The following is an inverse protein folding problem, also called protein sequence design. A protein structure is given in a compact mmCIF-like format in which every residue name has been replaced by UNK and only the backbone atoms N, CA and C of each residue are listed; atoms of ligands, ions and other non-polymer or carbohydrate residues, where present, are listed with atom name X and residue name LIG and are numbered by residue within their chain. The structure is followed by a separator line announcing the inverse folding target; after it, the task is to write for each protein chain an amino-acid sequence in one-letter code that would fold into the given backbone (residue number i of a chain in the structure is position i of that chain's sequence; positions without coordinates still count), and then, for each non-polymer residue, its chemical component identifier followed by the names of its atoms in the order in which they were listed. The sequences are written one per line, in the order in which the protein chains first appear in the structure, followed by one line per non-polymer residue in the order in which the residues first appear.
data_IF_635847092133
#
_entry.id   IF_635847092133
#
_cell.length_a   1.000
_cell.length_b   1.000
_cell.length_c   1.000
_cell.angle_alpha   90.00
_cell.angle_beta   90.00
_cell.angle_gamma   90.00
#
_symmetry.space_group_name_H-M   'P 1'
#
loop_
_entity.id
_entity.type
_entity.pdbx_description
1 polymer ?
#
# COMPACT_ATOMS: atom_id res chain seq x y z
N UNK A 1 -5.39 45.07 -26.93
CA UNK A 1 -4.70 45.33 -28.35
C UNK A 1 -3.62 44.86 -28.70
N UNK A 2 -3.10 43.90 -29.45
CA UNK A 2 -1.91 43.60 -30.83
C UNK A 2 -2.91 42.83 -31.51
N UNK A 3 -2.74 43.57 -33.00
CA UNK A 3 -2.92 43.11 -33.96
C UNK A 3 -3.16 41.93 -34.43
N UNK A 4 -3.78 41.07 -34.38
CA UNK A 4 -3.42 39.51 -35.21
C UNK A 4 -3.04 39.59 -36.81
N UNK A 5 -2.13 39.45 -37.37
CA UNK A 5 -1.63 39.35 -38.63
C UNK A 5 -2.71 38.55 -38.79
N UNK A 6 -3.49 38.73 -39.63
CA UNK A 6 -3.89 37.17 -40.37
C UNK A 6 -3.15 36.95 -42.08
N UNK A 7 -2.84 35.59 -41.71
CA UNK A 7 -1.95 34.88 -42.98
C UNK A 7 -2.78 34.56 -43.85
N UNK A 8 -2.57 34.84 -45.14
CA UNK A 8 -3.32 34.78 -46.26
C UNK A 8 -4.04 33.49 -46.46
N UNK A 9 -5.45 33.65 -46.58
CA UNK A 9 -6.27 32.48 -47.24
C UNK A 9 -5.70 31.62 -48.38
N UNK A 10 -5.13 30.51 -47.96
CA UNK A 10 -4.60 29.78 -48.93
C UNK A 10 -6.43 28.88 -49.16
N UNK A 11 -6.54 29.13 -50.43
CA UNK A 11 -8.37 28.73 -50.54
C UNK A 11 -8.34 27.29 -50.74
N UNK A 12 -8.53 26.38 -49.56
CA UNK A 12 -9.28 25.32 -49.11
C UNK A 12 -10.13 24.88 -50.31
N UNK A 13 -9.63 23.64 -51.20
CA UNK A 13 -10.79 23.76 -51.87
C UNK A 13 -11.89 22.58 -51.50
N UNK A 14 -12.59 22.53 -51.62
CA UNK A 14 -13.54 21.47 -51.17
C UNK A 14 -13.68 20.14 -50.71
N UNK A 15 -12.52 19.97 -51.73
CA UNK A 15 -12.10 18.08 -51.31
C UNK A 15 -11.27 18.23 -49.77
N UNK A 16 -10.39 19.37 -50.01
CA UNK A 16 -9.30 19.62 -48.47
C UNK A 16 -10.62 19.34 -47.38
N UNK A 17 -11.55 20.26 -47.24
CA UNK A 17 -12.71 20.24 -46.21
C UNK A 17 -13.08 18.92 -46.05
N UNK A 18 -13.45 18.12 -46.90
CA UNK A 18 -13.86 16.71 -46.81
C UNK A 18 -13.51 15.87 -46.30
N UNK A 19 -11.66 15.87 -46.54
CA UNK A 19 -11.12 14.98 -46.22
C UNK A 19 -10.49 15.28 -45.17
N UNK A 20 -10.79 16.45 -44.11
CA UNK A 20 -10.37 16.93 -42.87
C UNK A 20 -11.63 16.89 -42.29
N UNK A 21 -12.79 16.85 -42.30
CA UNK A 21 -13.84 16.43 -42.24
C UNK A 21 -13.98 14.62 -41.38
N UNK A 22 -13.38 14.16 -42.59
CA UNK A 22 -13.09 12.29 -42.30
C UNK A 22 -12.41 12.08 -40.79
N UNK A 23 -11.48 12.94 -41.20
CA UNK A 23 -10.14 13.17 -40.04
C UNK A 23 -10.69 13.23 -38.89
N UNK A 24 -11.34 14.35 -38.79
CA UNK A 24 -11.68 14.79 -37.22
C UNK A 24 -13.00 14.01 -36.61
N UNK A 25 -13.64 13.42 -38.19
CA UNK A 25 -14.84 12.30 -37.44
C UNK A 25 -13.80 10.88 -36.58
N UNK A 26 -13.00 10.71 -37.77
CA UNK A 26 -12.10 9.54 -37.18
C UNK A 26 -11.79 9.72 -35.39
N UNK A 27 -10.38 10.69 -35.56
CA UNK A 27 -10.01 11.03 -34.81
C UNK A 27 -11.38 11.42 -33.15
N UNK A 28 -12.09 11.89 -33.48
CA UNK A 28 -13.52 11.39 -32.72
C UNK A 28 -13.95 10.30 -32.03
N UNK A 29 -14.03 9.25 -33.48
CA UNK A 29 -14.24 7.98 -33.24
C UNK A 29 -13.30 6.88 -31.89
N UNK A 30 -12.11 7.43 -32.55
CA UNK A 30 -10.88 7.09 -31.68
C UNK A 30 -10.77 7.74 -30.22
N UNK A 31 -10.86 8.87 -29.99
CA UNK A 31 -10.90 9.88 -28.41
C UNK A 31 -12.47 8.56 -27.87
N UNK A 32 -13.26 8.41 -28.50
CA UNK A 32 -14.88 7.43 -28.22
C UNK A 32 -14.37 6.08 -27.81
N UNK A 33 -13.47 5.66 -28.14
CA UNK A 33 -13.03 4.05 -27.44
C UNK A 33 -12.57 4.32 -26.25
N UNK A 34 -12.55 5.23 -25.45
CA UNK A 34 -11.93 4.94 -23.74
C UNK A 34 -12.21 6.80 -23.19
N UNK A 35 -11.49 7.16 -22.03
CA UNK A 35 -11.37 8.43 -21.87
C UNK A 35 -10.38 8.58 -21.53
N UNK A 36 -8.95 7.58 -21.29
CA UNK A 36 -7.58 7.81 -21.80
C UNK A 36 -7.63 8.42 -23.54
N UNK A 37 -8.09 7.76 -24.32
CA UNK A 37 -8.32 8.23 -25.56
C UNK A 37 -8.64 9.43 -25.89
N UNK A 38 -9.83 9.77 -25.06
CA UNK A 38 -10.28 11.06 -25.15
C UNK A 38 -9.32 12.37 -24.25
N UNK A 39 -8.93 12.10 -23.06
CA UNK A 39 -7.65 12.91 -22.60
C UNK A 39 -6.34 13.05 -23.77
N UNK A 40 -6.41 12.39 -24.53
CA UNK A 40 -5.22 12.60 -25.48
C UNK A 40 -4.80 13.92 -26.01
N UNK A 41 -6.39 14.35 -26.85
CA UNK A 41 -6.90 15.67 -27.19
C UNK A 41 -6.00 16.12 -28.34
N UNK A 42 -5.68 15.59 -29.23
CA UNK A 42 -5.03 15.48 -30.36
C UNK A 42 -5.87 16.21 -31.54
N UNK A 43 -5.28 17.21 -31.66
CA UNK A 43 -5.96 17.87 -32.43
C UNK A 43 -5.54 18.73 -34.23
N UNK A 44 -6.13 18.67 -35.18
CA UNK A 44 -5.97 19.13 -36.68
C UNK A 44 -5.75 19.79 -37.23
N UNK A 45 -4.98 19.94 -38.08
CA UNK A 45 -4.74 21.38 -38.68
C UNK A 45 -4.21 20.92 -40.16
N UNK A 46 -4.51 21.64 -41.11
CA UNK A 46 -3.49 21.70 -42.51
C UNK A 46 -2.25 22.41 -42.20
N UNK A 47 -0.96 21.28 -42.92
CA UNK A 47 0.04 22.11 -42.99
C UNK A 47 0.31 23.50 -44.35
N UNK A 48 1.32 24.11 -43.50
CA UNK A 48 1.26 25.76 -44.48
C UNK A 48 1.92 24.74 -45.43
N UNK A 49 2.81 23.83 -45.73
CA UNK A 49 3.07 23.24 -47.39
C UNK A 49 2.25 22.23 -48.12
N UNK A 50 1.11 22.51 -47.74
CA UNK A 50 0.11 21.95 -48.54
C UNK A 50 0.01 22.50 -49.58
N UNK A 51 0.24 21.85 -50.86
CA UNK A 51 -0.10 22.16 -52.31
C UNK A 51 -1.16 21.70 -52.94
N UNK A 52 -1.72 22.59 -53.55
CA UNK A 52 -3.09 22.18 -54.11
C UNK A 52 -3.30 20.95 -55.22
N UNK A 53 -3.43 20.48 -55.18
CA UNK A 53 -3.74 19.11 -56.02
C UNK A 53 -4.03 19.47 -57.54
N UNK A 54 -2.26 18.44 -58.29
CA UNK A 54 -1.95 18.44 -59.64
C UNK A 54 -3.33 17.61 -60.05
N UNK A 55 -3.79 18.35 -61.11
CA UNK A 55 -5.33 17.71 -61.99
C UNK A 55 -5.65 16.67 -62.24
N UNK A 56 -4.11 15.67 -62.88
CA UNK A 56 -4.32 14.73 -63.29
C UNK A 56 -3.83 13.17 -61.61
N UNK A 57 -4.12 13.91 -60.52
CA UNK A 57 -3.94 13.30 -59.67
C UNK A 57 -5.09 11.60 -59.04
N UNK A 58 -4.99 10.66 -59.49
CA UNK A 58 -6.38 10.46 -59.18
C UNK A 58 -6.38 9.98 -57.58
N UNK A 59 -6.03 10.44 -56.65
CA UNK A 59 -5.54 10.01 -55.49
C UNK A 59 -5.54 11.36 -54.77
N UNK A 60 -6.33 12.14 -54.54
CA UNK A 60 -6.43 13.17 -53.04
C UNK A 60 -5.50 13.02 -52.02
N UNK A 61 -4.17 13.57 -51.56
CA UNK A 61 -3.66 13.27 -50.93
C UNK A 61 -3.14 14.89 -49.72
N UNK A 62 -3.15 15.28 -48.88
CA UNK A 62 -2.74 16.21 -47.88
C UNK A 62 -1.97 15.87 -46.87
N UNK A 63 -1.26 17.16 -46.72
CA UNK A 63 -0.12 17.12 -45.26
C UNK A 63 -0.93 17.88 -44.41
N UNK A 64 -1.13 17.06 -43.06
CA UNK A 64 -1.96 17.60 -42.24
C UNK A 64 -1.26 17.22 -40.93
N UNK A 65 -1.35 17.83 -39.94
CA UNK A 65 -0.40 18.08 -38.49
C UNK A 65 -1.57 18.01 -37.41
N UNK A 66 -0.84 16.60 -36.61
CA UNK A 66 -2.05 15.92 -36.17
C UNK A 66 -0.67 16.67 -34.58
N UNK A 67 -1.71 17.29 -33.43
CA UNK A 67 -0.84 17.98 -32.28
C UNK A 67 -1.44 17.68 -30.78
N UNK A 68 -0.65 17.21 -29.93
CA UNK A 68 -1.49 17.37 -28.85
C UNK A 68 -0.62 18.62 -27.82
N UNK A 69 -0.73 18.63 -26.44
CA UNK A 69 0.11 19.23 -25.64
C UNK A 69 1.59 19.18 -25.52
N UNK A 70 1.85 18.04 -26.27
CA UNK A 70 3.50 17.39 -25.55
C UNK A 70 4.52 17.18 -27.40
N UNK A 71 3.27 16.61 -28.29
CA UNK A 71 3.83 15.77 -29.40
C UNK A 71 3.54 16.86 -30.58
N UNK A 72 3.85 17.02 -31.83
CA UNK A 72 3.30 17.46 -32.89
C UNK A 72 4.00 16.48 -34.00
N UNK A 73 2.89 16.05 -34.90
CA UNK A 73 3.38 15.28 -35.86
C UNK A 73 3.08 15.52 -37.70
N UNK A 74 4.01 15.69 -38.42
CA UNK A 74 3.54 15.88 -39.57
C UNK A 74 3.15 14.67 -40.32
N UNK A 75 2.09 14.44 -41.36
CA UNK A 75 2.27 13.15 -41.51
C UNK A 75 1.30 13.51 -43.28
N UNK A 76 1.22 12.79 -44.30
CA UNK A 76 0.50 12.48 -45.50
C UNK A 76 -0.41 11.53 -45.41
N UNK A 77 -1.91 12.57 -45.67
CA UNK A 77 -3.21 11.77 -45.64
C UNK A 77 -3.85 11.56 -46.89
N UNK A 78 -4.51 10.38 -47.09
CA UNK A 78 -5.05 10.20 -48.48
C UNK A 78 -6.67 9.38 -48.08
N UNK A 79 -7.31 10.03 -49.86
CA UNK A 79 -8.77 8.95 -48.91
C UNK A 79 -8.77 7.53 -50.29
N UNK A 80 -8.62 6.42 -49.58
CA UNK A 80 -9.17 5.11 -50.28
C UNK A 80 -10.32 5.33 -51.25
N UNK A 81 -9.78 5.01 -52.53
CA UNK A 81 -10.72 5.11 -53.63
C UNK A 81 -12.53 4.23 -53.46
N UNK A 82 -12.48 3.17 -52.97
CA UNK A 82 -13.49 2.30 -52.63
C UNK A 82 -13.80 2.66 -51.12
N UNK A 83 -13.35 2.85 -50.00
CA UNK A 83 -13.80 2.51 -49.19
C UNK A 83 -14.15 3.63 -48.13
N UNK A 84 -13.17 4.70 -49.15
CA UNK A 84 -13.81 6.49 -48.43
C UNK A 84 -12.70 6.30 -47.36
N UNK A 85 -12.15 5.79 -46.41
CA UNK A 85 -11.43 5.69 -45.57
C UNK A 85 -10.39 6.36 -45.33
N UNK A 86 -10.05 6.77 -44.42
CA UNK A 86 -8.88 7.87 -44.33
C UNK A 86 -7.78 6.90 -44.48
N UNK A 87 -6.58 7.38 -45.07
CA UNK A 87 -4.89 6.24 -44.76
C UNK A 87 -3.96 7.53 -44.22
N UNK A 88 -3.22 7.01 -43.58
CA UNK A 88 -2.06 7.64 -43.56
C UNK A 88 -0.33 6.85 -43.68
N UNK A 89 0.40 7.99 -44.64
CA UNK A 89 1.19 7.51 -45.09
C UNK A 89 2.57 7.43 -44.13
N UNK A 90 3.09 6.13 -43.94
CA UNK A 90 4.26 6.29 -42.58
C UNK A 90 5.37 5.04 -43.47
N UNK A 91 6.35 5.72 -43.17
CA UNK A 91 7.63 5.14 -43.65
C UNK A 91 7.42 3.89 -44.90
N UNK A 92 6.74 4.95 -45.77
CA UNK A 92 6.53 4.57 -47.37
C UNK A 92 5.24 3.64 -47.26
N UNK A 93 4.38 3.05 -46.57
CA UNK A 93 3.16 2.34 -46.31
C UNK A 93 2.36 3.19 -46.03
N UNK A 94 1.03 2.73 -46.68
CA UNK A 94 -0.59 3.76 -46.59
C UNK A 94 -0.91 2.72 -45.29
N UNK A 95 -0.97 3.15 -44.13
CA UNK A 95 -1.85 2.39 -42.48
C UNK A 95 -3.09 2.96 -42.04
N UNK A 96 -4.16 2.24 -41.47
CA UNK A 96 -5.21 3.34 -40.98
C UNK A 96 -4.70 4.56 -39.84
N UNK A 97 -5.96 5.53 -39.99
CA UNK A 97 -5.81 6.82 -39.29
C UNK A 97 -5.50 5.97 -37.91
N UNK A 98 -6.63 4.86 -37.14
CA UNK A 98 -6.42 4.87 -36.32
C UNK A 98 -4.90 3.89 -35.59
N UNK A 99 -4.47 2.73 -36.48
CA UNK A 99 -3.00 2.44 -36.17
C UNK A 99 -2.18 3.63 -36.06
N UNK A 100 -1.74 4.24 -36.89
CA UNK A 100 -0.86 5.53 -36.86
C UNK A 100 -1.28 6.53 -35.41
N UNK A 101 -3.03 6.67 -35.34
CA UNK A 101 -2.83 7.30 -33.73
C UNK A 101 -2.22 6.66 -32.89
N UNK A 102 -2.62 5.36 -32.74
CA UNK A 102 -2.24 4.39 -31.62
C UNK A 102 -0.60 4.57 -31.41
N UNK A 103 -0.15 4.47 -32.38
CA UNK A 103 1.46 4.65 -32.51
C UNK A 103 2.00 5.66 -32.06
N UNK A 104 1.47 6.74 -32.67
CA UNK A 104 2.26 8.11 -32.22
C UNK A 104 1.22 8.87 -30.94
N UNK A 105 0.16 8.85 -30.86
CA UNK A 105 -0.75 9.39 -29.38
C UNK A 105 -0.52 7.56 -28.78
N UNK A 106 0.19 7.15 -28.07
CA UNK A 106 -0.14 6.06 -27.04
C UNK A 106 -0.75 6.30 -25.51
N UNK A 107 -2.02 6.10 -25.26
CA UNK A 107 -2.49 5.83 -24.15
C UNK A 107 -2.33 6.13 -23.05
N UNK A 108 -0.84 5.45 -22.80
CA UNK A 108 -0.39 5.37 -22.00
C UNK A 108 0.20 6.61 -21.39
N UNK A 109 0.62 7.45 -22.11
CA UNK A 109 1.23 8.81 -22.14
C UNK A 109 -0.73 9.82 -21.20
N UNK A 110 -1.25 9.41 -21.15
CA UNK A 110 -2.79 10.36 -21.00
C UNK A 110 -3.57 9.63 -19.77
N UNK A 111 -3.67 11.05 -18.93
CA UNK A 111 -4.38 11.16 -18.07
C UNK A 111 -5.65 11.55 -17.63
N UNK A 112 -6.72 10.46 -17.29
CA UNK A 112 -7.71 10.76 -17.48
C UNK A 112 -8.73 11.71 -15.94
N UNK A 113 -8.78 12.66 -15.89
CA UNK A 113 -9.47 13.34 -14.76
C UNK A 113 -11.04 13.23 -14.48
N UNK A 114 -11.69 13.44 -13.69
CA UNK A 114 -12.85 13.48 -13.49
C UNK A 114 -13.48 14.31 -14.90
N UNK A 115 -12.85 15.44 -15.08
CA UNK A 115 -13.47 16.01 -16.41
C UNK A 115 -13.70 15.62 -17.54
N UNK A 116 -12.52 14.84 -17.66
CA UNK A 116 -12.39 14.10 -19.03
C UNK A 116 -13.23 12.67 -19.22
N UNK A 117 -13.58 12.06 -17.68
CA UNK A 117 -14.65 11.48 -17.92
C UNK A 117 -16.19 11.50 -18.16
N UNK A 118 -16.10 13.00 -17.30
CA UNK A 118 -17.51 13.60 -18.27
C UNK A 118 -17.92 13.85 -19.37
N UNK A 119 -16.53 14.48 -19.48
CA UNK A 119 -17.07 14.97 -21.37
C UNK A 119 -17.17 13.74 -22.23
N UNK A 120 -16.27 12.33 -22.00
CA UNK A 120 -16.34 11.50 -22.63
C UNK A 120 -17.38 10.74 -22.79
N UNK A 121 -18.26 10.99 -21.22
CA UNK A 121 -19.82 9.80 -20.96
C UNK A 121 -20.84 10.65 -22.00
N UNK A 122 -20.69 12.32 -21.92
CA UNK A 122 -21.87 12.89 -22.29
C UNK A 122 -21.67 12.76 -23.97
N UNK A 123 -20.54 12.94 -24.14
CA UNK A 123 -20.06 12.79 -25.78
C UNK A 123 -20.56 11.18 -26.26
N UNK A 124 -20.37 10.21 -25.57
CA UNK A 124 -20.91 8.66 -25.98
C UNK A 124 -21.90 8.68 -26.42
N UNK A 125 -22.77 9.16 -25.37
CA UNK A 125 -24.39 9.30 -25.84
C UNK A 125 -25.05 7.87 -25.62
N UNK A 126 -24.38 7.06 -24.88
CA UNK A 126 -24.82 5.29 -24.72
C UNK A 126 -25.55 5.33 -23.53
N UNK A 127 -26.54 4.48 -23.25
CA UNK A 127 -26.74 3.59 -22.28
C UNK A 127 -25.96 2.87 -21.77
N UNK A 128 -26.52 3.02 -19.75
CA UNK A 128 -25.36 2.54 -19.02
C UNK A 128 -24.87 1.00 -19.37
N UNK A 129 -23.96 0.60 -19.66
CA UNK A 129 -24.09 -1.37 -19.71
C UNK A 129 -22.23 -1.24 -19.60
N UNK A 130 -22.61 -1.62 -18.17
CA UNK A 130 -21.20 -2.20 -17.70
C UNK A 130 -20.27 -2.92 -18.41
N UNK A 131 -21.05 -4.27 -19.28
CA UNK A 131 -20.22 -4.93 -19.94
C UNK A 131 -19.03 -4.12 -20.98
N UNK A 132 -19.73 -3.08 -21.12
CA UNK A 132 -19.28 -1.82 -22.62
C UNK A 132 -18.41 -0.85 -22.17
N UNK A 133 -18.25 -1.34 -20.45
CA UNK A 133 -17.68 0.44 -20.20
C UNK A 133 -16.00 0.31 -20.30
N UNK A 134 -15.34 1.15 -20.52
CA UNK A 134 -13.59 0.74 -20.02
C UNK A 134 -13.63 0.99 -18.96
N UNK A 135 -12.59 -0.15 -19.12
CA UNK A 135 -12.25 -0.04 -17.63
C UNK A 135 -11.56 1.15 -16.52
N UNK A 136 -11.42 2.62 -16.89
CA UNK A 136 -10.71 3.41 -16.20
C UNK A 136 -12.04 3.95 -15.46
N UNK A 137 -13.35 4.15 -16.78
CA UNK A 137 -15.06 4.27 -15.72
C UNK A 137 -15.53 2.87 -14.95
N UNK A 138 -15.22 2.11 -15.47
CA UNK A 138 -15.61 0.92 -14.14
C UNK A 138 -14.79 1.13 -13.27
N UNK A 139 -13.29 1.47 -12.94
CA UNK A 139 -12.75 1.46 -12.08
C UNK A 139 -12.61 3.08 -10.83
N UNK A 140 -13.27 4.14 -11.68
CA UNK A 140 -13.85 5.50 -11.09
C UNK A 140 -15.07 5.60 -10.35
N UNK A 141 -16.27 4.30 -11.20
CA UNK A 141 -17.32 4.09 -10.26
C UNK A 141 -17.42 2.99 -8.93
N UNK A 142 -15.92 1.86 -9.11
CA UNK A 142 -15.91 1.03 -7.72
C UNK A 142 -15.45 2.08 -6.86
N UNK A 143 -14.30 2.65 -7.11
CA UNK A 143 -13.96 4.02 -6.41
C UNK A 143 -14.71 5.03 -5.88
N UNK A 144 -15.75 5.41 -6.17
CA UNK A 144 -16.83 6.55 -5.44
C UNK A 144 -17.76 5.37 -4.74
N UNK A 145 -18.26 3.94 -5.35
CA UNK A 145 -18.85 2.98 -4.59
C UNK A 145 -17.66 2.69 -3.13
N UNK A 146 -16.58 2.34 -3.36
CA UNK A 146 -15.84 1.95 -2.01
C UNK A 146 -15.22 3.39 -0.97
N UNK A 147 -15.45 4.47 -2.01
CA UNK A 147 -14.86 5.69 -1.27
C UNK A 147 -16.33 6.33 -0.38
N UNK A 148 -17.66 6.06 -0.82
CA UNK A 148 -18.39 6.75 -0.37
C UNK A 148 -19.19 5.20 0.98
N UNK A 149 -18.75 4.29 0.90
CA UNK A 149 -19.01 3.20 1.99
C UNK A 149 -19.20 3.90 3.77
N UNK A 150 -17.65 4.29 3.50
CA UNK A 150 -16.92 5.20 4.96
C UNK A 150 -17.58 6.08 5.28
N UNK A 151 -18.70 7.21 4.32
CA UNK A 151 -19.58 8.06 4.83
C UNK A 151 -20.83 8.05 5.13
N UNK A 152 -21.51 6.43 4.89
CA UNK A 152 -22.68 6.28 5.44
C UNK A 152 -22.47 5.42 7.08
N UNK A 153 -21.17 5.05 7.19
CA UNK A 153 -20.84 4.20 8.30
C UNK A 153 -21.35 4.56 9.71
N UNK A 154 -21.21 5.99 9.68
CA UNK A 154 -21.35 7.05 11.02
C UNK A 154 -22.63 6.75 11.55
N UNK A 155 -23.73 6.94 10.91
CA UNK A 155 -24.89 6.74 11.08
C UNK A 155 -25.25 5.68 11.04
N UNK A 156 -24.81 4.18 10.86
CA UNK A 156 -25.52 2.88 10.97
C UNK A 156 -24.97 2.47 12.14
N UNK A 157 -23.65 2.67 12.67
CA UNK A 157 -22.98 1.98 13.97
C UNK A 157 -23.31 3.58 15.29
N UNK A 158 -23.77 4.27 14.89
CA UNK A 158 -24.71 5.15 15.54
C UNK A 158 -25.40 4.39 16.32
N UNK A 159 -26.74 4.27 15.07
CA UNK A 159 -27.96 3.04 15.89
C UNK A 159 -27.65 1.37 15.83
N UNK A 160 -26.43 1.36 15.45
CA UNK A 160 -26.05 -0.36 16.06
C UNK A 160 -24.82 -0.63 16.85
N UNK A 161 -24.75 -0.15 18.18
CA UNK A 161 -23.81 -0.32 18.75
C UNK A 161 -22.61 -1.15 18.60
N UNK A 162 -23.47 -2.80 18.75
CA UNK A 162 -22.93 -3.65 18.81
C UNK A 162 -22.45 -4.51 16.82
N UNK A 163 -22.70 -3.69 16.09
CA UNK A 163 -21.98 -3.91 14.82
C UNK A 163 -21.07 -3.62 14.72
N UNK A 164 -20.38 -4.60 13.98
CA UNK A 164 -18.35 -4.17 13.70
C UNK A 164 -18.31 -2.77 12.62
N UNK A 165 -18.07 -2.20 13.45
CA UNK A 165 -17.37 -1.08 12.51
C UNK A 165 -16.55 -1.51 11.59
N UNK A 166 -17.06 -0.95 10.09
CA UNK A 166 -16.41 -1.38 9.07
C UNK A 166 -14.45 -0.65 9.20
N UNK A 167 -13.79 -1.27 9.52
CA UNK A 167 -12.55 -0.82 10.40
C UNK A 167 -11.50 -1.06 8.50
N UNK A 168 -11.31 0.18 7.67
CA UNK A 168 -10.26 0.43 6.84
C UNK A 168 -9.36 -0.60 6.15
N UNK A 169 -8.85 -1.62 7.50
CA UNK A 169 -7.68 -2.59 7.39
C UNK A 169 -8.05 -3.87 6.56
N UNK A 170 -9.55 -4.31 6.54
CA UNK A 170 -10.03 -5.27 5.42
C UNK A 170 -10.50 -5.05 4.57
N UNK A 171 -10.30 -6.08 3.28
CA UNK A 171 -10.84 -5.49 1.78
C UNK A 171 -12.58 -5.21 2.36
N UNK A 172 -13.04 -6.31 2.66
CA UNK A 172 -14.42 -6.24 3.01
C UNK A 172 -15.18 -5.34 4.14
N UNK A 173 -13.83 -4.36 5.01
CA UNK A 173 -14.46 -3.43 5.62
C UNK A 173 -14.09 -2.36 5.16
N UNK A 174 -13.23 -2.24 4.06
CA UNK A 174 -13.19 -1.03 3.06
C UNK A 174 -14.22 -0.89 1.73
N UNK A 175 -15.38 -2.37 1.39
CA UNK A 175 -16.17 -2.44 0.90
C UNK A 175 -17.36 -2.27 1.38
N UNK A 176 -17.40 -2.17 2.70
CA UNK A 176 -18.94 -2.21 3.83
C UNK A 176 -20.26 -2.48 3.03
N UNK A 177 -21.30 -1.70 2.71
CA UNK A 177 -22.67 -1.97 2.26
C UNK A 177 -22.29 -2.74 0.30
N UNK A 178 -20.99 -2.19 0.20
CA UNK A 178 -20.61 -2.78 -1.52
C UNK A 178 -19.87 -3.53 -1.14
N UNK A 179 -19.74 -4.88 0.01
CA UNK A 179 -19.12 -5.92 0.17
C UNK A 179 -19.75 -7.35 -1.24
N UNK A 180 -21.26 -6.73 -1.49
CA UNK A 180 -22.12 -7.63 -3.03
C UNK A 180 -21.11 -7.61 -4.13
N UNK A 181 -20.39 -6.12 -4.50
CA UNK A 181 -19.44 -6.60 -6.11
C UNK A 181 -18.43 -7.65 -5.62
N UNK A 182 -18.01 -8.18 -4.78
CA UNK A 182 -17.31 -9.24 -4.60
C UNK A 182 -17.99 -10.50 -5.92
N UNK A 183 -18.95 -10.14 -5.62
CA UNK A 183 -19.95 -11.76 -5.81
C UNK A 183 -20.39 -10.93 -7.45
N UNK A 184 -20.57 -10.50 -8.00
CA UNK A 184 -21.22 -9.65 -9.28
C UNK A 184 -20.57 -10.21 -10.26
N UNK A 185 -19.17 -10.23 -10.81
CA UNK A 185 -18.49 -11.05 -11.49
C UNK A 185 -17.14 -11.35 -11.54
N UNK A 186 -16.11 -11.89 -12.13
CA UNK A 186 -14.60 -11.98 -12.45
C UNK A 186 -13.98 -10.72 -12.36
N UNK A 187 -14.40 -10.19 -12.76
CA UNK A 187 -13.92 -8.46 -13.48
C UNK A 187 -14.43 -7.76 -12.43
N UNK A 188 -15.39 -7.59 -11.95
CA UNK A 188 -15.69 -6.97 -10.94
C UNK A 188 -15.07 -7.27 -9.51
N UNK A 189 -15.07 -8.14 -9.02
CA UNK A 189 -13.67 -8.85 -8.23
C UNK A 189 -13.00 -8.75 -8.22
N UNK A 190 -12.28 -8.63 -9.34
CA UNK A 190 -10.48 -8.29 -9.73
C UNK A 190 -10.51 -6.73 -9.66
N UNK A 191 -11.11 -6.29 -10.05
CA UNK A 191 -10.80 -4.31 -9.98
C UNK A 191 -11.21 -4.09 -8.90
N UNK A 192 -12.28 -4.30 -8.08
CA UNK A 192 -12.48 -3.97 -6.57
C UNK A 192 -11.18 -4.42 -5.49
N UNK A 193 -10.88 -5.49 -5.78
CA UNK A 193 -9.89 -5.90 -4.89
C UNK A 193 -8.62 -5.36 -5.12
N UNK A 194 -8.49 -5.07 -6.61
CA UNK A 194 -7.23 -4.52 -6.91
C UNK A 194 -6.88 -3.10 -6.26
N UNK A 195 -8.52 -2.47 -6.56
CA UNK A 195 -8.47 -0.84 -6.01
C UNK A 195 -8.35 -0.91 -4.18
N UNK A 196 -8.89 -1.72 -3.48
CA UNK A 196 -8.25 -1.74 -2.29
C UNK A 196 -7.25 -2.07 -1.40
N UNK A 197 -6.39 -2.99 -2.58
CA UNK A 197 -5.07 -3.54 -2.30
C UNK A 197 -4.07 -2.90 -2.56
N UNK A 198 -4.48 -1.16 -4.05
CA UNK A 198 -3.50 -0.38 -3.86
C UNK A 198 -3.47 0.35 -3.08
N UNK A 199 -4.43 0.75 -2.61
CA UNK A 199 -4.63 2.05 -1.46
C UNK A 199 -5.14 2.84 -2.37
N UNK A 200 -5.65 3.99 -1.95
CA UNK A 200 -6.20 5.09 -2.16
C UNK A 200 -5.61 6.71 -1.22
N UNK A 201 -6.30 8.21 -1.12
CA UNK A 201 -5.91 9.36 -0.74
C UNK A 201 -6.08 8.66 1.21
N UNK A 202 -7.63 8.32 0.90
CA UNK A 202 -7.99 7.72 2.73
C UNK A 202 -7.48 6.32 3.30
N UNK A 203 -7.23 5.47 2.65
CA UNK A 203 -6.12 4.15 2.58
C UNK A 203 -5.07 4.12 2.18
N UNK A 204 -4.28 3.58 3.26
CA UNK A 204 -2.57 2.74 2.76
C UNK A 204 -2.65 1.47 1.88
N UNK A 205 -2.07 1.35 0.79
CA UNK A 205 -2.43 -0.17 0.06
C UNK A 205 -1.65 -1.00 0.71
N UNK A 206 -2.03 -2.51 0.11
CA UNK A 206 -1.58 -3.55 0.77
C UNK A 206 -2.77 -3.97 1.93
N UNK A 207 -2.57 -5.20 1.68
CA UNK A 207 -3.36 -6.41 2.76
C UNK A 207 -2.82 -6.13 4.27
N UNK A 208 -3.90 -5.22 5.06
CA UNK A 208 -3.68 -4.38 6.52
C UNK A 208 -4.35 -5.31 7.44
N UNK A 209 -3.94 -5.57 8.57
CA UNK A 209 -4.55 -5.97 10.26
C UNK A 209 -4.97 -5.68 11.08
N UNK A 210 -5.74 -4.94 11.45
CA UNK A 210 -5.64 -4.10 12.59
C UNK A 210 -6.67 -5.13 13.89
N UNK A 211 -6.29 -4.67 14.82
CA UNK A 211 -6.66 -5.73 16.29
C UNK A 211 -6.16 -5.05 17.39
N UNK A 212 -7.43 -4.63 18.22
CA UNK A 212 -7.23 -3.42 19.66
C UNK A 212 -7.36 -4.65 20.57
N UNK A 213 -7.05 -6.49 20.44
CA UNK A 213 -6.57 -7.29 21.93
C UNK A 213 -5.87 -8.24 20.88
N UNK A 214 -4.80 -8.68 21.59
CA UNK A 214 -4.16 -10.09 20.99
C UNK A 214 -5.05 -11.09 20.88
N UNK A 215 -6.10 -11.37 21.38
CA UNK A 215 -6.87 -12.44 21.39
C UNK A 215 -7.32 -12.06 19.31
N UNK A 216 -7.75 -10.93 18.82
CA UNK A 216 -8.29 -10.54 17.69
C UNK A 216 -6.78 -10.65 16.90
N UNK A 217 -5.41 -10.11 16.97
CA UNK A 217 -4.71 -10.35 16.92
C UNK A 217 -3.89 -11.87 16.39
N UNK A 218 -3.79 -12.79 17.25
CA UNK A 218 -4.09 -14.18 17.08
C UNK A 218 -4.73 -14.87 16.22
N UNK A 219 -6.53 -14.32 16.63
CA UNK A 219 -7.07 -15.09 15.73
C UNK A 219 -6.87 -14.10 14.31
N UNK A 220 -6.80 -13.33 13.84
CA UNK A 220 -6.58 -12.84 12.52
C UNK A 220 -5.12 -13.50 11.93
N UNK A 221 -4.30 -13.34 12.30
CA UNK A 221 -2.75 -14.03 12.03
C UNK A 221 -3.05 -15.65 11.69
N UNK A 222 -3.70 -16.45 12.96
CA UNK A 222 -3.95 -17.91 12.50
C UNK A 222 -5.03 -17.99 11.56
N UNK A 223 -6.00 -17.36 11.38
CA UNK A 223 -6.67 -17.33 10.27
C UNK A 223 -6.08 -17.36 8.88
N UNK A 224 -5.39 -16.12 8.82
CA UNK A 224 -4.83 -15.81 7.55
C UNK A 224 -3.89 -16.92 7.49
N UNK A 225 -3.37 -17.49 8.30
CA UNK A 225 -2.14 -18.36 7.94
C UNK A 225 -2.42 -19.82 7.39
N UNK A 226 -4.38 -20.27 8.03
CA UNK A 226 -4.50 -21.45 6.86
C UNK A 226 -5.06 -21.36 5.26
N UNK A 227 -4.57 -19.95 5.12
CA UNK A 227 -4.77 -20.13 3.14
C UNK A 227 -3.91 -19.94 2.94
N UNK A 228 -4.18 -20.73 1.55
CA UNK A 228 -2.43 -20.65 0.91
C UNK A 228 -2.22 -19.72 -0.57
N UNK A 229 -1.67 -18.88 -0.73
CA UNK A 229 -1.59 -18.02 -2.08
C UNK A 229 -1.83 -18.98 -3.24
N UNK A 230 -2.68 -18.46 -3.95
CA UNK A 230 -2.60 -19.81 -5.50
C UNK A 230 -1.73 -18.77 -6.25
N UNK A 231 -1.18 -18.26 -6.48
CA UNK A 231 0.02 -17.40 -7.23
C UNK A 231 0.82 -18.58 -7.90
N UNK A 232 1.92 -19.43 -7.50
CA UNK A 232 2.64 -20.17 -7.68
C UNK A 232 1.44 -22.16 -8.19
N UNK A 233 2.49 -22.49 -9.47
CA UNK A 233 2.12 -23.73 -9.25
C UNK A 233 2.74 -24.44 -8.43
N UNK A 234 1.45 -25.59 -7.66
CA UNK A 234 2.08 -26.35 -6.38
C UNK A 234 1.76 -25.81 -5.07
N UNK A 235 1.44 -24.74 -4.82
CA UNK A 235 1.02 -23.50 -3.86
C UNK A 235 0.53 -24.48 -2.54
N UNK A 236 -0.34 -25.81 -2.87
CA UNK A 236 -1.11 -25.74 -1.58
C UNK A 236 -0.35 -27.38 -1.65
N UNK A 237 0.11 -27.66 -0.29
CA UNK A 237 0.54 -28.95 -0.16
C UNK A 237 -0.22 -30.00 -0.03
N UNK A 238 -0.06 -31.07 -0.88
CA UNK A 238 -0.74 -32.07 -0.81
C UNK A 238 -0.44 -33.86 -0.48
N UNK A 239 1.45 -33.29 -0.47
CA UNK A 239 1.96 -34.60 0.74
C UNK A 239 2.64 -34.37 1.79
N UNK A 240 2.73 -35.04 2.77
CA UNK A 240 3.70 -35.19 4.16
C UNK A 240 5.04 -34.55 3.71
N UNK A 241 5.90 -34.15 3.23
CA UNK A 241 7.28 -33.75 2.51
C UNK A 241 6.71 -32.14 2.07
N UNK A 242 5.55 -31.79 1.44
CA UNK A 242 5.27 -30.57 1.11
C UNK A 242 4.82 -30.32 2.17
N UNK A 243 4.01 -30.31 2.77
CA UNK A 243 3.41 -30.39 4.53
C UNK A 243 4.61 -30.07 5.26
N UNK A 244 5.48 -30.84 5.25
CA UNK A 244 6.72 -30.18 5.93
C UNK A 244 7.57 -29.13 5.50
N UNK A 245 7.86 -28.90 4.40
CA UNK A 245 8.12 -27.65 3.82
C UNK A 245 7.42 -26.49 3.56
N UNK A 246 5.75 -26.63 3.36
CA UNK A 246 4.72 -25.48 4.13
C UNK A 246 5.00 -24.93 5.75
N UNK A 247 5.27 -26.02 6.89
CA UNK A 247 5.29 -25.71 8.01
C UNK A 247 6.84 -24.94 8.38
N UNK A 248 7.79 -25.18 7.29
CA UNK A 248 9.12 -24.80 7.56
C UNK A 248 9.30 -22.93 7.39
N UNK A 249 8.69 -22.96 5.59
CA UNK A 249 7.99 -21.34 5.64
C UNK A 249 7.16 -20.80 6.58
N UNK A 250 6.17 -21.26 6.83
CA UNK A 250 5.20 -20.53 7.23
C UNK A 250 5.78 -20.17 8.91
N UNK A 251 6.77 -20.89 9.51
CA UNK A 251 7.37 -20.09 10.66
C UNK A 251 8.15 -19.12 10.57
N UNK A 252 9.52 -19.68 9.20
CA UNK A 252 10.49 -18.92 8.93
C UNK A 252 10.82 -18.63 8.18
N UNK A 253 9.91 -17.92 7.47
CA UNK A 253 9.74 -17.19 5.49
C UNK A 253 11.27 -16.60 5.12
N UNK A 254 11.74 -15.55 6.44
CA UNK A 254 12.88 -15.17 6.39
C UNK A 254 13.69 -15.80 5.48
N UNK A 255 14.45 -16.45 6.60
CA UNK A 255 15.13 -18.10 5.91
C UNK A 255 15.22 -18.86 5.31
N UNK A 256 14.07 -18.88 4.54
CA UNK A 256 13.37 -20.28 3.53
C UNK A 256 12.61 -19.33 2.07
N UNK A 257 13.31 -18.10 1.53
CA UNK A 257 12.50 -17.53 0.58
C UNK A 257 12.36 -18.19 -0.56
N UNK A 258 13.31 -19.27 -0.98
CA UNK A 258 12.87 -20.51 -2.24
C UNK A 258 11.64 -21.30 -1.90
N UNK A 259 11.09 -21.41 -0.27
CA UNK A 259 9.56 -22.07 -0.15
C UNK A 259 8.41 -20.83 -0.20
N UNK A 260 8.39 -19.97 -0.99
CA UNK A 260 7.47 -18.80 -1.29
C UNK A 260 6.34 -19.25 -1.89
N UNK A 261 6.39 -20.36 -2.50
CA UNK A 261 5.73 -21.29 -3.14
C UNK A 261 4.25 -21.22 -2.07
N UNK A 262 5.03 -21.67 -0.93
CA UNK A 262 3.80 -21.96 0.06
C UNK A 262 3.27 -20.64 0.88
N UNK A 263 3.39 -19.55 0.67
CA UNK A 263 2.78 -18.89 1.12
C UNK A 263 1.52 -18.60 1.46
N UNK A 264 0.87 -17.98 2.44
CA UNK A 264 -0.15 -17.99 2.71
C UNK A 264 -0.68 -16.39 2.62
N UNK A 265 -1.79 -16.23 3.20
CA UNK A 265 -2.54 -14.83 3.09
C UNK A 265 -2.13 -14.06 4.52
N UNK A 266 -1.61 -14.57 5.50
CA UNK A 266 -0.32 -13.84 6.48
C UNK A 266 0.71 -13.26 5.70
N UNK A 267 1.27 -13.96 4.92
CA UNK A 267 2.83 -13.14 4.70
C UNK A 267 2.52 -12.41 3.64
N UNK A 268 1.20 -12.23 3.09
CA UNK A 268 1.00 -10.95 2.36
C UNK A 268 0.49 -9.38 3.06
N UNK A 269 0.49 -10.14 4.22
CA UNK A 269 0.47 -8.74 5.05
C UNK A 269 1.13 -7.78 5.20
N UNK A 270 0.96 -6.19 4.44
CA UNK A 270 1.88 -5.21 4.36
C UNK A 270 1.94 -4.39 5.30
N UNK A 271 0.83 -4.09 6.19
CA UNK A 271 0.36 -3.36 7.40
C UNK A 271 0.08 -3.90 8.26
N UNK A 272 0.36 -3.22 9.69
CA UNK A 272 -0.89 -3.93 10.66
C UNK A 272 -0.89 -2.41 11.41
N UNK A 273 -2.04 -2.69 12.31
CA UNK A 273 -2.47 -1.55 13.38
C UNK A 273 -3.05 -2.23 14.54
N UNK A 274 -2.13 -2.23 15.91
CA UNK A 274 -2.08 -2.81 16.78
C UNK A 274 -2.36 -1.77 17.93
N UNK A 275 -3.68 -2.23 18.53
CA UNK A 275 -3.95 -1.06 20.05
C UNK A 275 -3.63 -2.40 21.12
N UNK A 276 -3.50 -2.39 22.34
CA UNK A 276 -3.25 -3.14 23.21
C UNK A 276 -3.53 -2.56 24.36
N UNK A 277 -3.51 -2.88 25.56
CA UNK A 277 -3.90 -2.40 26.87
C UNK A 277 -2.60 -2.58 27.65
N UNK A 278 -2.09 -2.36 28.99
CA UNK A 278 -0.72 -2.50 29.00
C UNK A 278 0.02 -3.43 29.14
N UNK A 279 -0.83 -4.13 30.15
CA UNK A 279 -0.30 -5.70 30.21
C UNK A 279 0.12 -6.55 28.64
N UNK A 280 -1.05 -6.49 27.44
CA UNK A 280 -0.65 -6.84 26.51
C UNK A 280 0.54 -6.58 25.75
N UNK A 281 0.54 -5.19 25.89
CA UNK A 281 1.47 -4.25 25.63
C UNK A 281 2.90 -4.56 26.04
N UNK A 282 3.29 -4.74 27.49
CA UNK A 282 4.17 -4.94 28.26
C UNK A 282 5.01 -6.58 27.21
N UNK A 283 3.75 -7.64 27.16
CA UNK A 283 4.29 -9.08 26.92
C UNK A 283 4.25 -9.06 25.17
N UNK A 284 3.87 -8.39 24.26
CA UNK A 284 3.73 -8.04 23.06
C UNK A 284 5.23 -8.13 22.66
N UNK A 285 5.82 -6.90 23.55
CA UNK A 285 7.11 -6.04 23.41
C UNK A 285 8.01 -6.91 23.93
N UNK A 286 7.77 -8.39 24.78
CA UNK A 286 8.41 -9.05 25.53
C UNK A 286 9.41 -8.30 26.80
N UNK A 287 8.78 -7.53 27.62
CA UNK A 287 9.67 -6.48 28.49
C UNK A 287 9.86 -7.66 29.22
N UNK A 288 10.69 -7.76 30.00
CA UNK A 288 11.54 -8.29 31.39
C UNK A 288 11.66 -7.83 32.73
N UNK A 289 11.43 -6.54 32.67
CA UNK A 289 11.78 -5.51 33.63
C UNK A 289 11.12 -6.16 34.87
N UNK A 290 11.17 -5.93 35.83
CA UNK A 290 10.45 -5.88 37.29
C UNK A 290 9.71 -7.53 37.20
N UNK A 291 10.45 -8.23 36.37
CA UNK A 291 10.14 -10.07 36.30
C UNK A 291 8.45 -10.29 35.49
N UNK A 292 7.87 -9.46 34.74
CA UNK A 292 6.81 -9.31 34.03
C UNK A 292 6.81 -10.48 32.98
N UNK A 293 7.80 -11.29 32.95
CA UNK A 293 7.86 -12.11 31.42
C UNK A 293 7.58 -13.38 32.30
N UNK A 294 7.42 -13.63 33.39
CA UNK A 294 7.18 -14.41 34.60
C UNK A 294 5.45 -15.09 34.47
N UNK A 295 4.75 -13.36 34.42
CA UNK A 295 3.25 -13.53 33.47
C UNK A 295 2.82 -13.47 32.85
N UNK A 296 3.57 -14.12 31.64
CA UNK A 296 3.15 -14.07 30.26
C UNK A 296 2.68 -15.69 30.06
N UNK A 297 1.41 -15.47 29.28
CA UNK A 297 1.03 -16.85 29.20
C UNK A 297 2.16 -17.57 28.30
N UNK A 298 2.09 -18.84 28.09
CA UNK A 298 2.82 -19.69 27.35
C UNK A 298 2.67 -19.70 25.57
N UNK A 299 1.71 -19.26 25.15
CA UNK A 299 0.88 -18.99 24.27
C UNK A 299 0.67 -17.65 23.66
N UNK A 300 0.67 -16.66 24.37
CA UNK A 300 0.88 -15.28 24.08
C UNK A 300 1.47 -14.81 22.65
N UNK A 301 0.90 -14.58 21.87
CA UNK A 301 1.58 -13.89 20.28
C UNK A 301 2.39 -13.35 20.63
N UNK A 302 3.56 -12.71 20.68
CA UNK A 302 4.39 -11.72 21.12
C UNK A 302 5.13 -11.06 19.62
N UNK A 303 6.05 -9.70 19.42
CA UNK A 303 6.31 -9.30 18.33
C UNK A 303 7.45 -9.94 17.59
N UNK A 304 7.85 -11.62 18.08
CA UNK A 304 8.14 -12.84 16.80
C UNK A 304 7.45 -12.78 15.94
N UNK A 305 6.30 -12.73 15.88
CA UNK A 305 5.46 -12.36 14.53
C UNK A 305 5.63 -11.82 13.38
N UNK A 306 6.52 -10.72 13.56
CA UNK A 306 6.45 -9.93 12.70
C UNK A 306 7.42 -10.39 11.74
N UNK A 307 8.71 -11.11 12.41
CA UNK A 307 9.42 -12.00 11.64
C UNK A 307 9.21 -13.27 10.38
N UNK A 308 7.89 -13.37 11.19
CA UNK A 308 6.82 -14.46 10.04
C UNK A 308 5.73 -13.21 8.62
N UNK A 309 6.45 -11.96 8.65
CA UNK A 309 5.50 -11.27 7.56
C UNK A 309 7.04 -10.45 6.92
N UNK A 310 7.23 -11.64 5.76
CA UNK A 310 7.97 -11.11 4.93
C UNK A 310 7.94 -9.69 4.10
N UNK A 311 6.97 -9.22 4.35
CA UNK A 311 6.11 -8.13 3.15
C UNK A 311 5.85 -7.13 4.28
N UNK A 312 5.65 -6.93 5.40
CA UNK A 312 5.55 -5.70 6.34
C UNK A 312 6.05 -4.88 5.89
N UNK A 313 5.67 -3.92 5.91
CA UNK A 313 6.36 -2.44 5.25
C UNK A 313 5.53 -1.45 6.11
N UNK A 314 4.87 -1.34 6.64
CA UNK A 314 4.17 -0.27 8.04
C UNK A 314 3.39 -1.07 9.49
N UNK A 315 4.00 -0.33 10.10
CA UNK A 315 3.05 -0.60 11.61
C UNK A 315 2.98 0.81 12.47
N UNK A 316 1.78 0.37 12.57
CA UNK A 316 0.80 1.62 13.63
C UNK A 316 0.50 1.16 14.81
N UNK A 317 1.45 1.19 16.05
CA UNK A 317 1.50 0.79 16.92
C UNK A 317 0.66 2.08 17.92
N UNK A 318 -0.42 1.91 18.21
CA UNK A 318 -1.53 2.46 19.96
C UNK A 318 -1.41 2.09 20.72
N UNK A 319 -0.20 2.58 22.25
CA UNK A 319 0.29 1.99 23.11
C UNK A 319 -1.19 3.23 23.88
N UNK A 320 -1.73 2.22 24.97
CA UNK A 320 -2.86 2.61 26.15
C UNK A 320 -2.62 3.89 26.57
N UNK A 321 -3.40 4.80 26.76
CA UNK A 321 -3.36 6.55 27.16
C UNK A 321 -4.16 6.17 28.44
N UNK A 322 -5.46 5.07 28.99
CA UNK A 322 -5.89 4.61 30.22
C UNK A 322 -5.24 3.68 30.80
N UNK A 323 -4.44 3.97 32.39
CA UNK A 323 -3.91 3.27 32.77
C UNK A 323 -4.92 3.30 33.79
N UNK A 324 -5.62 3.69 34.24
CA UNK A 324 -6.85 3.52 34.83
C UNK A 324 -8.36 2.21 34.85
N UNK A 325 -7.66 1.89 33.59
CA UNK A 325 -8.89 0.66 33.16
C UNK A 325 -8.32 -0.13 33.46
N UNK A 326 -7.27 -0.23 33.43
CA UNK A 326 -6.62 -1.64 33.86
C UNK A 326 -6.50 -2.03 35.70
N UNK A 327 -7.23 -0.83 36.13
CA UNK A 327 -7.48 -1.30 37.95
C UNK A 327 -7.95 -2.23 38.33
N UNK A 328 -8.89 -3.05 37.64
CA UNK A 328 -9.74 -4.04 37.45
C UNK A 328 -9.31 -5.01 37.98
N UNK A 329 -9.69 -5.63 39.12
CA UNK A 329 -8.72 -7.11 40.20
C UNK A 329 -8.61 -8.31 39.93
N UNK A 330 -8.84 -8.34 38.33
CA UNK A 330 -8.75 -9.51 37.13
C UNK A 330 -7.22 -9.76 36.76
N UNK A 331 -6.45 -8.67 36.41
CA UNK A 331 -5.19 -8.93 36.26
C UNK A 331 -4.46 -9.66 37.10
N UNK A 332 -3.39 -10.81 36.57
CA UNK A 332 -2.96 -11.80 37.20
C UNK A 332 -1.39 -11.12 37.99
N UNK A 333 -1.32 -10.31 37.50
CA UNK A 333 0.10 -8.87 38.35
C UNK A 333 -0.51 -7.76 38.46
N UNK A 334 -0.27 -7.07 39.36
CA UNK A 334 -0.48 -5.44 39.51
C UNK A 334 0.86 -4.82 38.90
N UNK A 335 0.40 -3.86 38.11
CA UNK A 335 0.99 -3.15 37.36
C UNK A 335 1.31 -1.84 37.74
N UNK A 336 0.02 -1.23 38.42
CA UNK A 336 0.28 0.29 39.19
C UNK A 336 0.35 -0.06 40.68
N UNK A 337 1.43 1.00 41.24
CA UNK A 337 1.00 1.05 43.22
C UNK A 337 0.07 1.48 43.19
N UNK A 338 -0.53 1.48 44.29
CA UNK A 338 -2.19 1.47 44.93
C UNK A 338 -1.79 3.23 44.90
N UNK A 339 -1.12 3.46 45.39
CA UNK A 339 -0.52 5.04 46.49
C UNK A 339 -0.05 6.25 45.30
N UNK A 340 0.83 5.53 44.67
CA UNK A 340 1.74 6.13 43.95
C UNK A 340 1.93 5.60 42.10
N UNK A 341 0.97 5.54 41.61
CA UNK A 341 1.13 4.85 40.31
C UNK A 341 1.78 5.57 39.10
N UNK A 342 3.01 5.07 38.43
CA UNK A 342 3.77 5.48 37.74
C UNK A 342 3.88 5.12 36.18
N UNK A 343 2.86 5.63 35.55
CA UNK A 343 2.64 5.10 33.91
C UNK A 343 3.65 5.26 33.52
N UNK A 344 4.35 5.99 33.27
CA UNK A 344 5.51 6.58 32.53
C UNK A 344 6.86 5.66 32.46
N UNK A 345 6.69 4.89 33.60
CA UNK A 345 7.60 3.96 34.02
C UNK A 345 7.28 2.65 32.99
N UNK A 346 6.37 2.48 32.58
CA UNK A 346 6.04 1.38 32.38
C UNK A 346 5.73 1.61 30.59
N UNK A 347 5.12 2.82 30.16
CA UNK A 347 5.43 3.44 28.75
C UNK A 347 7.09 3.55 28.41
N UNK A 348 7.67 3.84 29.47
CA UNK A 348 9.49 3.79 28.98
C UNK A 348 9.70 2.48 28.59
N UNK A 349 9.49 1.19 29.47
CA UNK A 349 9.65 0.03 29.19
C UNK A 349 9.52 -0.73 27.40
N UNK A 350 7.94 0.39 27.45
CA UNK A 350 7.44 -0.26 26.12
C UNK A 350 7.90 0.66 24.78
N UNK A 351 8.59 1.53 24.76
CA UNK A 351 9.21 2.34 24.13
C UNK A 351 10.78 1.75 23.87
N UNK A 352 11.61 1.52 24.78
CA UNK A 352 12.73 0.87 24.69
C UNK A 352 12.88 -0.28 24.19
N UNK A 353 12.06 -1.19 24.18
CA UNK A 353 11.69 -2.33 23.80
C UNK A 353 11.19 -1.92 22.25
N UNK A 354 10.63 -1.28 22.33
CA UNK A 354 9.77 -0.76 20.97
C UNK A 354 10.56 -0.32 19.33
N UNK A 355 11.64 0.65 20.33
CA UNK A 355 12.63 0.98 19.36
C UNK A 355 13.76 -0.03 18.87
N UNK A 356 14.38 -1.33 20.05
CA UNK A 356 14.90 -2.00 19.46
C UNK A 356 14.01 -3.41 18.20
N UNK A 357 13.21 -3.78 18.39
CA UNK A 357 11.87 -4.77 17.70
C UNK A 357 11.72 -4.14 16.35
N UNK A 358 11.38 -2.71 16.24
CA UNK A 358 10.70 -2.45 15.40
C UNK A 358 11.64 -1.30 14.75
N UNK A 359 13.26 -1.22 14.63
CA UNK A 359 14.17 -1.06 14.30
C UNK A 359 14.62 -1.51 12.96
N UNK A 360 14.07 -3.02 12.29
CA UNK A 360 14.11 -3.57 10.88
C UNK A 360 13.27 -2.66 10.26
N UNK A 361 12.51 -2.20 10.62
CA UNK A 361 10.77 -1.58 9.92
C UNK A 361 10.89 -0.41 9.77
N UNK A 362 10.45 0.37 8.33
CA UNK A 362 10.69 1.46 7.76
C UNK A 362 9.88 2.59 8.49
N UNK A 363 8.45 2.50 7.95
CA UNK A 363 7.11 3.37 8.42
C UNK A 363 6.54 2.63 9.53
N UNK A 364 7.07 2.89 10.80
CA UNK A 364 6.91 2.69 12.19
C UNK A 364 6.11 4.05 12.96
N UNK A 365 5.25 3.95 13.41
CA UNK A 365 4.18 5.08 13.96
C UNK A 365 3.82 4.32 15.42
N UNK A 366 4.50 4.72 16.23
CA UNK A 366 4.33 4.30 17.91
C UNK A 366 3.45 5.54 18.74
N UNK A 367 2.17 5.45 19.34
CA UNK A 367 1.45 6.69 19.87
C UNK A 367 0.89 6.16 20.87
N UNK A 368 0.37 6.96 21.83
CA UNK A 368 0.65 8.26 21.89
C UNK A 368 1.88 8.14 23.00
N UNK A 369 2.95 9.27 22.73
CA UNK A 369 4.07 9.49 23.76
C UNK A 369 3.36 10.08 24.80
N UNK A 370 4.07 10.35 26.01
CA UNK A 370 3.68 10.73 27.60
C UNK A 370 4.01 12.36 27.10
N UNK A 371 5.32 12.52 26.60
CA UNK A 371 5.51 14.13 26.28
C UNK A 371 6.48 13.81 24.95
N UNK A 372 7.29 14.84 24.44
CA UNK A 372 8.23 14.91 23.42
C UNK A 372 9.48 14.52 23.78
N UNK A 373 9.98 14.61 25.20
CA UNK A 373 11.31 13.80 25.24
C UNK A 373 10.95 12.15 25.29
N UNK A 374 10.36 11.81 25.71
CA UNK A 374 9.96 10.66 25.47
C UNK A 374 9.79 9.76 23.88
N UNK A 375 9.45 10.89 23.25
CA UNK A 375 9.31 10.74 22.03
C UNK A 375 10.92 11.19 20.93
N UNK A 376 11.37 12.19 21.78
CA UNK A 376 12.54 12.25 20.95
C UNK A 376 13.62 10.99 21.38
N UNK A 377 13.80 10.71 22.79
CA UNK A 377 14.48 9.29 23.52
C UNK A 377 13.84 7.85 22.66
N UNK A 378 13.32 8.02 22.22
CA UNK A 378 12.42 7.01 21.76
C UNK A 378 13.31 6.87 19.65
N UNK A 379 13.06 8.01 19.15
CA UNK A 379 13.29 8.23 18.12
C UNK A 379 15.06 8.28 18.32
N UNK A 380 15.51 8.76 19.20
CA UNK A 380 17.26 8.26 19.15
C UNK A 380 17.40 6.86 18.96
N UNK A 381 16.45 6.08 20.42
CA UNK A 381 16.95 4.54 20.09
C UNK A 381 16.92 3.98 19.24
N UNK A 382 15.48 3.86 18.20
CA UNK A 382 14.75 3.67 17.35
C UNK A 382 16.51 3.55 15.89
N UNK A 383 16.65 5.43 15.74
CA UNK A 383 18.01 5.19 15.20
C UNK A 383 18.84 4.42 15.36
N UNK A 384 19.33 4.59 16.56
CA UNK A 384 20.58 3.96 17.16
C UNK A 384 20.79 1.93 16.46
N UNK A 385 19.61 1.95 17.24
CA UNK A 385 19.05 0.33 16.59
C UNK A 385 18.97 -0.13 15.17
N UNK A 386 18.31 1.02 14.45
CA UNK A 386 18.44 0.71 13.07
C UNK A 386 19.63 0.60 12.10
N UNK A 387 20.75 1.54 12.87
CA UNK A 387 21.80 1.75 12.49
C UNK A 387 22.70 0.01 12.94
N UNK A 388 22.44 -0.60 14.23
CA UNK A 388 23.00 -1.77 13.96
C UNK A 388 22.29 -2.82 13.54
N UNK A 389 21.21 -2.47 13.15
CA UNK A 389 20.81 -3.54 12.18
C UNK A 389 21.41 -4.03 10.80
N UNK A 390 21.57 -2.17 10.16
CA UNK A 390 22.55 -2.23 9.07
C UNK A 390 23.51 -3.05 9.27
N UNK A 391 24.58 -2.16 9.99
CA UNK A 391 25.93 -3.08 10.16
C UNK A 391 25.90 -4.29 10.22
N UNK A 392 25.00 -4.85 11.47
CA UNK A 392 25.39 -6.13 11.11
C UNK A 392 25.12 -6.96 9.88
N UNK A 393 23.41 -7.13 8.81
CA UNK A 393 23.41 -7.25 7.38
C UNK A 393 24.59 -7.08 6.51
N UNK A 394 24.82 -5.96 6.40
CA UNK A 394 26.24 -5.80 5.83
C UNK A 394 27.69 -6.78 6.52
N UNK A 395 28.01 -6.69 7.55
CA UNK A 395 28.93 -7.41 7.75
C UNK A 395 28.51 -9.10 7.61
N UNK A 396 27.01 -9.72 7.95
CA UNK A 396 27.08 -11.34 7.09
C UNK A 396 27.08 -10.69 5.51
N UNK A 397 26.94 -9.88 5.09
CA UNK A 397 27.02 -9.50 3.93
C UNK A 397 28.43 -10.13 3.31
N UNK A 398 29.25 -9.50 3.85
CA UNK A 398 30.41 -9.32 3.50
C UNK A 398 31.66 -10.71 4.02
N UNK A 399 30.73 -11.87 5.09
CA UNK A 399 31.47 -12.76 4.92
C UNK A 399 31.33 -13.83 3.93
N UNK A 400 29.93 -13.70 3.16
CA UNK A 400 29.20 -14.63 2.48
C UNK A 400 29.74 -14.17 1.11
N UNK A 401 30.16 -12.79 0.82
CA UNK A 401 30.67 -12.70 -0.63
C UNK A 401 32.37 -12.70 -0.71
N UNK A 402 32.96 -12.87 0.11
CA UNK A 402 34.71 -13.28 -0.06
C UNK A 402 35.00 -14.72 -0.50
N UNK A 403 35.88 -14.93 -1.35
CA UNK A 403 36.41 -16.12 -2.52
C UNK A 403 36.29 -17.40 -1.49
N UNK A 404 36.57 -17.07 0.18
CA UNK A 404 37.09 -18.30 0.08
C UNK A 404 35.92 -19.00 1.42
N UNK A 405 34.84 -18.67 0.57
CA UNK A 405 33.59 -19.38 1.19
C UNK A 405 33.18 -20.77 2.00
N UNK A 406 33.77 -20.81 3.09
CA UNK A 406 33.47 -22.08 4.30
C UNK A 406 34.75 -21.16 5.35
N UNK A 407 33.60 -20.84 6.62
CA UNK A 407 34.22 -20.98 8.15
C UNK A 407 34.50 -22.19 8.23
N UNK A 408 35.96 -22.18 8.29
CA UNK A 408 36.41 -23.48 9.37
C UNK A 408 35.65 -23.83 10.83
N UNK A 409 35.09 -24.55 11.29
CA UNK A 409 34.42 -24.97 12.30
C UNK A 409 35.95 -25.65 13.38
N UNK A 410 37.02 -25.55 13.50
CA UNK A 410 37.94 -25.78 14.49
C UNK A 410 37.47 -24.91 15.67
N UNK A 411 36.50 -25.98 15.57
CA UNK A 411 36.79 -26.37 17.13
C UNK A 411 34.80 -27.64 17.64
N UNK A 412 35.26 -28.47 17.88
CA UNK A 412 34.66 -29.69 18.72
C UNK A 412 33.58 -28.53 19.49
N UNK A 413 32.32 -27.99 19.41
CA UNK A 413 31.43 -27.15 20.72
C UNK A 413 31.25 -28.67 21.18
N UNK A 414 31.84 -28.86 22.27
CA UNK A 414 31.38 -29.31 23.53
C UNK A 414 29.96 -28.98 23.71
N UNK A 415 28.84 -29.80 24.20
CA UNK A 415 27.61 -29.29 24.46
C UNK A 415 27.85 -28.46 26.23
N UNK A 416 27.70 -27.39 26.41
CA UNK A 416 27.98 -26.68 28.29
C UNK A 416 28.90 -25.60 28.09
N UNK A 417 28.14 -24.83 28.68
CA UNK A 417 28.54 -23.21 29.27
C UNK A 417 28.89 -22.08 28.36
N UNK A 418 28.26 -21.46 28.67
CA UNK A 418 28.29 -19.52 28.81
C UNK A 418 29.03 -19.50 26.93
N UNK A 419 28.03 -18.82 26.11
CA UNK A 419 28.15 -17.65 25.04
C UNK A 419 28.23 -16.93 25.81
N UNK A 420 29.13 -15.79 26.02
CA UNK A 420 29.20 -14.04 26.95
C UNK A 420 28.31 -13.51 25.50
N UNK A 421 27.14 -13.18 25.73
CA UNK A 421 26.28 -12.12 25.07
C UNK A 421 27.48 -11.22 25.02
N UNK A 422 27.73 -10.41 23.45
CA UNK A 422 28.15 -9.43 24.04
C UNK A 422 27.15 -7.81 24.14
N UNK A 423 26.64 -7.93 24.70
CA UNK A 423 25.97 -6.76 25.33
C UNK A 423 26.84 -5.47 25.05
N UNK A 424 26.28 -4.11 24.22
CA UNK A 424 26.42 -3.00 24.48
C UNK A 424 25.87 -2.62 25.95
N UNK A 425 26.58 -2.90 26.80
CA UNK A 425 26.55 -2.09 28.16
C UNK A 425 27.31 -0.88 28.29
N UNK A 426 26.90 -0.12 27.83
CA UNK A 426 27.58 1.45 29.01
C UNK A 426 26.97 2.61 28.30
N UNK A 427 25.69 2.50 28.22
CA UNK A 427 25.23 3.88 28.37
C UNK A 427 23.86 4.12 29.41
N UNK A 428 24.07 4.75 30.68
CA UNK A 428 22.64 4.33 31.62
C UNK A 428 22.99 3.11 32.25
N UNK A 429 23.73 2.70 32.99
CA UNK A 429 23.71 2.24 34.59
C UNK A 429 23.70 3.24 35.61
N UNK A 430 22.91 3.47 35.84
CA UNK A 430 21.88 4.06 37.01
C UNK A 430 21.64 2.67 37.92
N UNK A 431 22.05 2.50 38.92
CA UNK A 431 22.11 1.11 39.85
C UNK A 431 20.42 1.44 40.54
N UNK A 432 19.12 0.86 40.19
CA UNK A 432 17.84 0.58 40.77
C UNK A 432 18.18 -0.65 41.37
N UNK A 433 17.40 -0.93 42.70
CA UNK A 433 17.92 -1.70 44.04
C UNK A 433 16.97 -3.16 43.80
N UNK A 434 16.92 -4.26 43.83
CA UNK A 434 16.40 -5.39 44.39
C UNK A 434 15.30 -5.92 43.49
N UNK A 435 15.48 -7.17 43.42
CA UNK A 435 14.31 -7.66 42.92
C UNK A 435 12.71 -7.76 43.64
N UNK A 436 12.26 -6.68 43.82
CA UNK A 436 10.70 -6.37 44.17
C UNK A 436 9.94 -5.05 43.15
N UNK A 437 10.62 -4.97 42.13
CA UNK A 437 10.41 -4.01 41.12
C UNK A 437 8.91 -3.37 40.55
N UNK A 438 8.00 -4.00 41.27
CA UNK A 438 6.22 -4.42 40.68
C UNK A 438 5.27 -4.52 41.90
N UNK A 439 4.55 -3.65 41.46
CA UNK A 439 4.76 -2.29 41.04
C UNK A 439 5.29 -1.11 40.81
N UNK A 440 6.06 -0.53 40.05
CA UNK A 440 6.98 0.54 39.91
C UNK A 440 5.96 1.63 40.89
N UNK A 441 6.84 2.07 41.83
CA UNK A 441 6.49 3.63 42.04
C UNK A 441 6.92 4.95 41.47
N UNK A 442 6.22 6.19 41.75
CA UNK A 442 6.61 6.91 41.02
C UNK A 442 7.82 7.84 41.37
N UNK A 443 8.52 8.25 40.78
CA UNK A 443 9.87 8.96 41.07
C UNK A 443 9.70 10.33 39.90
N UNK A 444 8.84 10.22 39.14
CA UNK A 444 8.85 12.04 37.93
C UNK A 444 8.53 12.92 38.93
N UNK A 445 9.79 13.66 38.19
CA UNK A 445 9.95 15.12 38.94
C UNK A 445 8.55 15.72 39.53
N UNK A 446 7.42 15.42 38.33
CA UNK A 446 6.01 15.93 38.68
C UNK A 446 5.61 14.32 39.03
N UNK A 447 4.49 14.39 39.92
CA UNK A 447 4.00 12.49 39.80
C UNK A 447 2.80 12.30 38.93
N UNK A 448 3.00 11.44 38.34
CA UNK A 448 2.48 10.93 36.82
C UNK A 448 0.63 10.77 37.52
N UNK A 449 0.15 10.93 38.71
CA UNK A 449 -0.96 10.87 39.49
C UNK A 449 -1.36 12.38 39.02
N UNK A 450 -0.93 13.34 39.01
CA UNK A 450 -1.41 14.53 38.95
C UNK A 450 -1.83 14.98 37.51
N UNK A 451 -0.39 14.89 37.13
CA UNK A 451 -0.76 14.99 35.70
C UNK A 451 -1.58 14.24 34.52
N UNK A 452 -1.32 13.08 34.59
CA UNK A 452 -2.47 11.79 33.83
C UNK A 452 -4.20 12.45 34.76
N UNK A 453 -4.42 12.93 36.10
CA UNK A 453 -5.24 12.98 36.48
C UNK A 453 -6.37 14.44 35.78
N UNK A 454 -5.46 15.39 34.77
CA UNK A 454 -5.84 16.41 34.34
C UNK A 454 -6.55 16.32 32.77
N UNK A 455 -5.30 15.39 32.19
CA UNK A 455 -6.03 14.98 30.67
C UNK A 455 -7.02 14.77 30.16
N UNK A 456 -7.70 14.16 31.57
CA UNK A 456 -9.05 13.27 31.00
C UNK A 456 -10.32 14.00 31.51
N UNK A 457 -10.84 15.56 31.43
CA UNK A 457 -11.42 15.66 31.10
C UNK A 457 -11.92 16.54 29.90
#
# INVERSE_FOLDING_TARGET
MPKACVPDDHVLTPEHRVIIKTIQTGITNYRLQSPLHFALHIDVQFSKDTKPIAPDSRRFTAKIIFANYSTEIIRICGKRPITGQVVIKEKGKWVSLNDSLAQNFPVVSALATEQTLHHWWSANGRVFNWSGLPTEIKEHILQFCTGQAHRYSDYYYRTHPNARKPRIYEVLDQLGDWSALLSVSRQVRALTTRLCLSGNINYNGGLTVASRSPREFKDAITRLSKHYQLVKPNSVPTNRKSQTLASQYLRFPQYHPHLDRYATFMHGIRKLYIKFNFLASLHFFKVTAGGLDRYRRPNFMTCDVLNRLPHLNGLIIVLPSEWRVDKISSLPVQLFHETDPCPRTLHRWIYERAAEVLAPYQDVKLHPFIDESEEQNFRQLHQAFALSVNQRKAKVGSLYNGSDGGVTIDTLIERGTNVTEFRPSEICQNELPGEDVLPPRCWCDVPCQDVFFYVGQ
#
